data_IF_039186488940
#
_entry.id   IF_039186488940
#
_cell.length_a   1.000
_cell.length_b   1.000
_cell.length_c   1.000
_cell.angle_alpha   90.00
_cell.angle_beta   90.00
_cell.angle_gamma   90.00
#
_symmetry.space_group_name_H-M   'P 1'
#
loop_
_entity.id
_entity.type
_entity.pdbx_description
1 polymer ?
#
# COMPACT_ATOMS: atom_id res chain seq x y z
N UNK A 1 70.67 -16.45 -48.41
CA UNK A 1 71.53 -14.87 -48.00
C UNK A 1 70.24 -14.04 -47.02
N UNK A 2 70.93 -14.15 -45.82
CA UNK A 2 70.12 -13.67 -44.59
C UNK A 2 69.90 -12.20 -44.66
N UNK A 3 68.89 -11.56 -44.75
CA UNK A 3 68.31 -10.27 -44.08
C UNK A 3 67.02 -10.44 -43.28
N UNK A 4 67.23 -9.98 -41.92
CA UNK A 4 66.31 -9.53 -40.93
C UNK A 4 65.17 -8.70 -41.48
N UNK A 5 64.62 -8.98 -40.71
CA UNK A 5 63.87 -7.11 -40.51
C UNK A 5 62.46 -7.34 -38.98
N UNK A 6 63.48 -6.99 -38.25
CA UNK A 6 62.79 -6.49 -37.01
C UNK A 6 61.21 -5.96 -36.57
N UNK A 7 60.28 -6.62 -36.78
CA UNK A 7 58.93 -5.74 -36.37
C UNK A 7 58.99 -6.44 -35.24
N UNK A 8 59.30 -4.87 -34.30
CA UNK A 8 59.05 -4.40 -33.02
C UNK A 8 58.02 -5.16 -32.06
N UNK A 9 58.29 -5.56 -31.08
CA UNK A 9 57.61 -5.77 -29.66
C UNK A 9 56.28 -5.12 -29.19
N UNK A 10 56.57 -3.97 -30.09
CA UNK A 10 55.71 -2.99 -29.37
C UNK A 10 54.03 -2.83 -29.74
N UNK A 11 53.49 -3.64 -29.75
CA UNK A 11 52.68 -3.69 -31.03
C UNK A 11 50.72 -4.46 -30.21
N UNK A 12 51.96 -5.05 -29.79
CA UNK A 12 50.64 -5.94 -28.66
C UNK A 12 50.23 -5.67 -26.96
N UNK A 13 50.87 -4.31 -26.55
CA UNK A 13 50.46 -3.63 -25.49
C UNK A 13 49.52 -2.51 -25.99
N UNK A 14 48.90 -2.25 -27.16
CA UNK A 14 48.06 -1.05 -27.35
C UNK A 14 46.76 -1.67 -27.80
N UNK A 15 45.78 -2.27 -27.04
CA UNK A 15 45.04 -3.09 -27.56
C UNK A 15 43.94 -3.00 -25.71
N UNK A 16 45.03 -3.20 -24.89
CA UNK A 16 44.69 -3.33 -23.34
C UNK A 16 44.32 -1.95 -23.09
N UNK A 17 44.44 -1.16 -23.23
CA UNK A 17 44.13 0.22 -22.87
C UNK A 17 43.10 0.85 -23.07
N UNK A 18 42.22 0.85 -24.28
CA UNK A 18 41.55 1.44 -25.02
C UNK A 18 40.29 0.99 -25.08
N UNK A 19 39.92 -0.19 -23.66
CA UNK A 19 38.58 -0.79 -23.26
C UNK A 19 38.62 -0.24 -22.26
N UNK A 20 38.92 0.45 -21.43
CA UNK A 20 38.64 0.84 -19.68
C UNK A 20 37.97 2.70 -19.85
N UNK A 21 37.90 3.26 -20.76
CA UNK A 21 37.30 4.49 -20.68
C UNK A 21 36.06 4.62 -21.67
N UNK A 22 34.95 3.74 -21.43
CA UNK A 22 33.92 3.36 -21.94
C UNK A 22 32.49 3.02 -20.79
N UNK A 23 32.88 3.79 -19.59
CA UNK A 23 31.62 3.33 -18.36
C UNK A 23 31.65 4.06 -17.47
N UNK A 24 32.08 5.16 -17.40
CA UNK A 24 31.93 6.19 -16.42
C UNK A 24 30.26 6.42 -16.64
N UNK A 25 29.16 5.37 -15.78
CA UNK A 25 28.42 5.72 -15.33
C UNK A 25 28.16 7.15 -15.13
N UNK A 26 27.76 8.17 -15.77
CA UNK A 26 27.74 9.44 -14.96
C UNK A 26 26.05 9.02 -14.08
N UNK A 27 26.28 8.89 -13.13
CA UNK A 27 25.26 8.94 -12.20
C UNK A 27 24.03 10.10 -12.32
N UNK A 28 23.50 10.44 -13.40
CA UNK A 28 23.05 11.36 -13.35
C UNK A 28 21.41 10.42 -12.65
N UNK A 29 21.51 10.66 -11.18
CA UNK A 29 20.45 10.05 -10.64
C UNK A 29 19.33 10.95 -11.09
N UNK A 30 18.61 11.19 -11.90
CA UNK A 30 17.74 11.69 -12.51
C UNK A 30 16.99 11.10 -13.38
N UNK A 31 16.61 9.58 -12.72
CA UNK A 31 15.58 8.87 -13.18
C UNK A 31 14.12 9.76 -12.26
N UNK A 32 13.85 11.13 -13.36
CA UNK A 32 11.93 11.56 -13.42
C UNK A 32 11.89 10.18 -13.78
N UNK A 33 11.41 8.99 -12.78
CA UNK A 33 10.10 7.97 -13.28
C UNK A 33 8.83 8.82 -13.86
N UNK A 34 8.85 8.17 -15.38
CA UNK A 34 7.98 9.21 -16.22
C UNK A 34 6.67 8.74 -15.36
N UNK A 35 5.99 9.39 -14.70
CA UNK A 35 5.06 9.51 -14.07
C UNK A 35 3.95 9.24 -15.56
N UNK A 36 3.16 8.61 -15.76
CA UNK A 36 2.35 8.40 -16.80
C UNK A 36 0.92 8.92 -16.18
N UNK A 37 0.19 9.99 -16.48
CA UNK A 37 -0.70 10.85 -15.35
C UNK A 37 -1.80 9.95 -15.91
N UNK A 38 -2.45 9.54 -15.07
CA UNK A 38 -3.41 8.77 -14.51
C UNK A 38 -3.48 7.53 -13.93
N UNK A 39 -1.90 6.89 -13.35
CA UNK A 39 -1.60 5.59 -12.44
C UNK A 39 -1.84 6.43 -11.12
N UNK A 40 -2.41 5.18 -10.18
CA UNK A 40 -1.97 5.55 -8.46
C UNK A 40 -0.71 6.17 -7.96
N UNK A 41 -0.02 6.97 -7.17
CA UNK A 41 1.26 7.30 -7.00
C UNK A 41 1.22 6.93 -5.46
N UNK A 42 -0.19 7.06 -4.76
CA UNK A 42 0.04 6.27 -3.87
C UNK A 42 -1.14 5.61 -3.34
N UNK A 43 -1.18 4.77 -1.87
CA UNK A 43 -2.52 3.72 -1.24
C UNK A 43 -2.43 4.62 -0.11
N UNK A 44 -3.34 4.92 0.32
CA UNK A 44 -3.95 5.76 1.44
C UNK A 44 -4.66 5.59 2.12
N UNK A 45 -5.15 5.71 3.40
CA UNK A 45 -6.13 5.48 4.31
C UNK A 45 -6.87 7.22 3.89
N UNK A 46 -8.71 7.13 3.69
CA UNK A 46 -9.55 8.34 3.80
C UNK A 46 -9.93 8.55 5.04
N UNK A 47 -9.44 9.59 5.96
CA UNK A 47 -10.31 9.54 7.40
C UNK A 47 -10.14 10.84 7.63
N UNK A 48 -11.64 11.07 8.71
CA UNK A 48 -12.20 12.23 8.99
C UNK A 48 -11.88 12.41 10.31
N UNK A 49 -11.15 13.78 10.49
CA UNK A 49 -10.98 14.63 11.29
C UNK A 49 -11.68 15.20 12.42
N UNK A 50 -11.54 15.11 14.00
CA UNK A 50 -12.56 15.87 15.05
C UNK A 50 -13.14 17.04 14.61
N UNK A 51 -12.82 17.87 13.34
CA UNK A 51 -13.33 18.88 13.24
C UNK A 51 -14.44 18.51 12.09
N UNK A 52 -14.66 17.46 11.52
CA UNK A 52 -15.35 17.69 10.72
C UNK A 52 -14.47 17.08 9.27
N UNK A 53 -13.33 17.86 9.40
CA UNK A 53 -13.13 17.87 8.02
C UNK A 53 -11.83 16.61 7.99
N UNK A 54 -11.53 15.95 6.69
CA UNK A 54 -11.02 14.94 6.38
C UNK A 54 -9.38 15.03 5.79
N UNK A 55 -8.70 14.10 6.10
CA UNK A 55 -7.24 13.62 5.03
C UNK A 55 -6.73 12.51 5.16
N UNK A 56 -5.77 12.33 4.52
CA UNK A 56 -4.94 11.26 3.69
C UNK A 56 -3.72 10.40 4.47
N UNK A 57 -3.91 9.53 4.98
CA UNK A 57 -3.15 8.56 5.99
C UNK A 57 -2.29 7.90 4.92
N UNK A 58 -0.82 8.67 4.54
CA UNK A 58 -0.17 7.93 3.49
C UNK A 58 0.53 6.51 3.97
N UNK A 59 1.33 6.50 5.33
CA UNK A 59 1.38 5.47 5.68
C UNK A 59 1.30 5.51 7.35
N UNK A 60 2.26 4.51 8.02
CA UNK A 60 2.41 4.58 9.61
C UNK A 60 2.23 6.22 10.28
N UNK A 61 2.70 6.66 9.59
CA UNK A 61 3.35 8.08 10.14
C UNK A 61 3.08 9.59 9.37
N UNK A 62 2.85 9.27 8.28
CA UNK A 62 2.58 10.34 7.19
C UNK A 62 1.16 10.70 6.71
N UNK A 63 1.00 11.92 6.84
CA UNK A 63 -0.73 12.57 7.00
C UNK A 63 -0.73 13.58 5.42
N UNK A 64 -1.77 13.95 5.04
CA UNK A 64 -1.79 14.61 3.47
C UNK A 64 -3.18 15.32 3.71
N UNK A 65 -2.47 16.76 3.09
CA UNK A 65 -4.00 17.27 3.36
C UNK A 65 -4.45 17.92 1.86
N UNK A 66 -5.49 17.48 1.29
CA UNK A 66 -6.09 17.66 -0.14
C UNK A 66 -6.43 19.14 -0.31
N UNK A 67 -5.57 19.99 -0.36
CA UNK A 67 -5.85 21.18 -1.11
C UNK A 67 -6.78 21.25 -2.01
N UNK A 68 -7.22 20.80 -2.99
CA UNK A 68 -8.05 21.40 -4.00
C UNK A 68 -9.71 20.44 -3.25
N UNK A 69 -9.83 20.08 -2.32
CA UNK A 69 -11.02 18.98 -1.50
C UNK A 69 -11.50 19.65 -0.37
N UNK A 70 -12.82 20.19 -0.40
CA UNK A 70 -13.67 20.67 0.32
C UNK A 70 -14.45 19.50 1.80
N UNK A 71 -14.41 18.57 1.15
CA UNK A 71 -15.06 16.86 1.79
C UNK A 71 -14.68 15.48 0.96
N UNK A 72 -14.46 14.73 1.86
CA UNK A 72 -14.26 13.39 1.20
C UNK A 72 -15.15 12.76 0.50
N UNK A 73 -14.77 12.20 -0.84
CA UNK A 73 -15.67 11.94 -1.97
C UNK A 73 -16.33 10.28 -1.30
N UNK A 74 -15.99 10.22 -0.35
CA UNK A 74 -16.44 8.96 0.44
C UNK A 74 -17.82 8.98 1.20
N UNK A 75 -17.93 10.58 1.65
CA UNK A 75 -18.53 10.62 2.68
C UNK A 75 -17.94 10.67 4.22
N UNK A 76 -19.01 9.98 5.18
CA UNK A 76 -18.37 10.12 6.11
C UNK A 76 -17.43 8.53 6.81
N UNK A 77 -17.31 8.18 5.35
CA UNK A 77 -16.37 6.45 5.40
C UNK A 77 -15.14 6.39 5.79
N UNK A 78 -14.63 5.76 6.83
CA UNK A 78 -12.87 5.51 6.54
C UNK A 78 -12.57 4.64 5.61
N UNK A 79 -12.26 5.00 4.48
CA UNK A 79 -11.73 3.82 3.22
C UNK A 79 -10.32 4.10 3.23
N UNK A 80 -9.92 2.69 2.59
CA UNK A 80 -8.60 2.77 1.92
C UNK A 80 -8.90 2.81 0.07
N UNK A 81 -7.66 4.01 -0.24
CA UNK A 81 -8.04 4.33 -1.63
C UNK A 81 -6.71 4.69 -2.35
N UNK A 82 -6.96 3.76 -3.52
CA UNK A 82 -5.74 4.59 -4.62
C UNK A 82 -5.90 5.53 -4.88
N UNK A 83 -4.77 6.68 -5.19
CA UNK A 83 -4.29 8.19 -5.17
C UNK A 83 -3.28 8.49 -6.15
N UNK A 84 -3.95 9.41 -7.17
CA UNK A 84 -2.78 10.05 -7.71
C UNK A 84 -2.59 11.65 -7.24
N UNK A 85 -1.55 11.86 -6.66
CA UNK A 85 -1.69 13.31 -5.77
C UNK A 85 -0.08 14.09 -6.46
N UNK A 86 -0.69 15.35 -6.47
CA UNK A 86 1.14 16.13 -6.34
C UNK A 86 1.20 16.95 -5.40
N UNK A 87 2.55 16.96 -4.61
CA UNK A 87 2.73 17.78 -3.90
C UNK A 87 2.66 18.71 -3.99
N UNK A 88 2.39 20.14 -3.49
CA UNK A 88 2.64 21.37 -3.42
C UNK A 88 3.10 22.33 -2.29
N UNK A 89 3.84 23.51 -2.51
CA UNK A 89 4.58 24.33 -1.73
C UNK A 89 3.40 24.36 -0.72
N UNK A 90 2.49 24.83 -0.76
CA UNK A 90 1.29 25.34 0.54
C UNK A 90 1.36 24.39 1.76
N UNK A 91 1.17 25.42 2.68
CA UNK A 91 1.80 24.79 4.26
C UNK A 91 0.62 23.25 4.07
N UNK A 92 1.05 22.15 4.59
CA UNK A 92 0.22 21.03 5.44
C UNK A 92 -0.94 21.74 6.89
N UNK A 93 -0.41 22.74 7.22
CA UNK A 93 -0.82 23.21 8.54
C UNK A 93 -0.44 22.04 9.71
N UNK A 94 -1.36 21.18 10.36
CA UNK A 94 -1.05 20.14 11.16
C UNK A 94 -0.65 18.62 10.62
N UNK A 95 -0.48 18.82 9.43
CA UNK A 95 -0.56 17.48 8.48
C UNK A 95 0.84 17.45 8.13
N UNK A 96 1.47 16.46 7.60
CA UNK A 96 2.68 16.72 7.80
C UNK A 96 3.05 16.97 6.25
N UNK A 97 1.83 17.18 5.47
CA UNK A 97 2.03 17.77 3.50
C UNK A 97 0.89 18.09 2.68
N UNK A 98 0.57 19.36 2.30
CA UNK A 98 0.31 19.24 1.09
C UNK A 98 0.19 18.84 0.10
N UNK A 99 -1.44 18.00 -0.49
CA UNK A 99 -1.23 17.73 -1.83
C UNK A 99 -2.11 18.19 -2.92
N UNK A 100 -2.26 18.40 -4.05
CA UNK A 100 -3.57 18.45 -4.74
C UNK A 100 -3.88 16.98 -5.70
N UNK A 101 -5.21 16.58 -4.77
CA UNK A 101 -5.63 15.12 -5.84
C UNK A 101 -6.22 15.53 -6.85
N UNK A 102 -5.42 14.81 -8.02
CA UNK A 102 -5.71 14.60 -9.45
C UNK A 102 -7.23 13.52 -9.39
N UNK A 103 -6.60 12.22 -8.79
CA UNK A 103 -7.84 11.40 -8.61
C UNK A 103 -7.98 10.93 -7.27
N UNK A 104 -9.13 9.76 -7.03
CA UNK A 104 -9.32 8.97 -5.90
C UNK A 104 -10.23 8.30 -5.94
N UNK A 105 -9.58 7.04 -5.97
CA UNK A 105 -10.72 5.83 -6.16
C UNK A 105 -10.59 4.68 -4.33
N UNK A 106 -11.87 4.68 -4.34
CA UNK A 106 -11.80 3.80 -2.91
C UNK A 106 -11.72 2.06 -3.54
N UNK A 107 -10.95 1.46 -2.41
CA UNK A 107 -10.54 0.38 -2.78
C UNK A 107 -11.80 -0.95 -1.76
N UNK A 108 -12.09 -1.93 -1.78
CA UNK A 108 -13.03 -2.43 -0.80
C UNK A 108 -12.24 -2.71 0.28
N UNK A 109 -12.86 -2.13 1.08
CA UNK A 109 -12.40 -1.80 3.00
C UNK A 109 -13.47 -2.36 3.73
N UNK A 110 -13.06 -3.58 4.21
CA UNK A 110 -13.65 -4.38 5.14
C UNK A 110 -13.36 -4.82 6.71
N UNK A 111 -13.60 -4.83 7.82
CA UNK A 111 -13.30 -5.36 8.93
C UNK A 111 -12.57 -7.32 9.19
N UNK A 112 -11.72 -7.45 9.81
CA UNK A 112 -11.82 -9.53 10.21
C UNK A 112 -13.43 -9.40 10.72
N UNK A 113 -13.65 -10.77 9.35
CA UNK A 113 -14.98 -11.13 10.01
C UNK A 113 -15.53 -11.84 10.76
N UNK A 114 -16.05 -12.25 11.39
CA UNK A 114 -16.67 -13.15 12.74
C UNK A 114 -16.17 -15.05 12.06
N UNK A 115 -15.37 -15.56 13.09
CA UNK A 115 -15.45 -16.83 13.09
C UNK A 115 -16.82 -17.61 13.29
N UNK A 116 -17.28 -18.71 12.21
CA UNK A 116 -18.19 -19.43 12.32
C UNK A 116 -17.61 -21.06 12.05
N UNK A 117 -16.59 -20.85 13.19
CA UNK A 117 -16.27 -22.28 13.55
C UNK A 117 -16.03 -23.13 11.65
N UNK A 118 -17.21 -24.60 11.83
CA UNK A 118 -17.34 -25.38 10.58
C UNK A 118 -18.24 -25.14 9.70
N UNK A 119 -18.89 -23.67 9.71
CA UNK A 119 -19.67 -23.26 8.79
C UNK A 119 -18.89 -22.08 7.59
N UNK A 120 -17.30 -22.04 8.32
CA UNK A 120 -16.41 -20.89 7.76
C UNK A 120 -16.41 -21.27 6.31
N UNK A 121 -15.88 -22.87 5.60
CA UNK A 121 -15.68 -23.29 4.43
C UNK A 121 -16.91 -23.00 3.23
N UNK A 122 -18.25 -23.19 4.31
CA UNK A 122 -19.37 -23.15 3.11
C UNK A 122 -19.87 -21.39 3.44
N UNK A 123 -19.88 -20.70 4.23
CA UNK A 123 -19.52 -19.24 3.96
C UNK A 123 -18.42 -18.27 3.02
N UNK A 124 -17.52 -18.38 4.04
CA UNK A 124 -16.53 -17.86 3.37
C UNK A 124 -15.39 -18.45 2.19
N UNK A 125 -15.71 -19.76 1.88
CA UNK A 125 -15.15 -20.32 0.40
C UNK A 125 -13.92 -21.03 0.89
N UNK A 126 -13.62 -21.60 -0.16
CA UNK A 126 -12.41 -22.08 -0.06
C UNK A 126 -11.52 -22.59 -1.20
N UNK A 127 -11.95 -21.33 -2.42
CA UNK A 127 -11.72 -21.19 -3.91
C UNK A 127 -10.14 -20.63 -3.85
N UNK A 128 -9.59 -20.56 -4.63
CA UNK A 128 -8.00 -20.64 -4.39
C UNK A 128 -7.88 -19.20 -4.98
N UNK A 129 -6.55 -18.36 -4.51
CA UNK A 129 -6.44 -17.12 -5.33
C UNK A 129 -4.86 -17.24 -5.19
N UNK A 130 -3.85 -16.29 -5.40
CA UNK A 130 -2.97 -15.71 -5.59
C UNK A 130 -2.90 -14.60 -4.92
N UNK A 131 -2.00 -14.66 -3.91
CA UNK A 131 -1.61 -12.92 -3.52
C UNK A 131 -0.64 -12.16 -4.27
N UNK A 132 -0.40 -11.36 -4.87
CA UNK A 132 0.29 -10.59 -5.71
C UNK A 132 0.94 -10.10 -4.73
N UNK A 133 2.22 -9.94 -5.15
CA UNK A 133 3.82 -9.31 -4.54
C UNK A 133 3.16 -8.05 -5.24
N UNK A 134 2.97 -7.26 -4.57
CA UNK A 134 2.77 -5.32 -5.19
C UNK A 134 3.32 -4.35 -4.56
N UNK A 135 3.28 -3.73 -5.10
CA UNK A 135 3.59 -2.18 -3.81
C UNK A 135 2.39 -2.00 -3.05
N UNK A 136 0.86 -2.52 -3.50
CA UNK A 136 -0.41 -2.00 -2.75
C UNK A 136 -0.55 -3.57 -1.86
N UNK A 137 0.42 -4.13 -1.53
CA UNK A 137 0.07 -5.46 -0.91
C UNK A 137 0.92 -5.38 -0.05
N UNK A 138 0.33 -4.83 1.24
CA UNK A 138 1.18 -4.03 2.36
C UNK A 138 -0.21 -3.94 3.62
N UNK A 139 0.74 -4.28 5.21
CA UNK A 139 0.09 -4.18 6.28
C UNK A 139 0.84 -2.80 6.57
N UNK A 140 -0.12 -1.34 6.80
CA UNK A 140 0.21 -0.13 7.08
C UNK A 140 -1.17 0.40 7.66
N UNK A 141 -1.20 1.28 8.35
CA UNK A 141 -1.80 1.88 8.77
C UNK A 141 -3.21 1.51 9.54
N UNK A 142 -2.83 0.12 10.09
CA UNK A 142 -4.04 -0.41 10.80
C UNK A 142 -4.56 -1.33 9.71
N UNK A 143 -4.17 -1.63 8.41
CA UNK A 143 -4.90 -2.29 7.33
C UNK A 143 -3.36 -3.02 6.82
N UNK A 144 -4.69 -4.34 6.63
CA UNK A 144 -3.78 -5.52 5.28
C UNK A 144 -4.43 -4.97 4.24
N UNK A 145 -3.53 -4.34 3.58
CA UNK A 145 -4.26 -4.76 1.78
C UNK A 145 -3.47 -5.39 1.13
N UNK A 146 -4.49 -6.31 0.22
CA UNK A 146 -3.76 -7.24 -0.74
C UNK A 146 -4.43 -7.06 -1.92
N UNK A 147 -3.79 -7.22 -3.61
CA UNK A 147 -4.21 -8.23 -4.69
C UNK A 147 -4.01 -9.38 -4.57
N UNK A 148 -5.27 -9.83 -4.78
CA UNK A 148 -5.26 -11.10 -5.51
C UNK A 148 -5.77 -11.40 -6.29
N UNK A 149 -5.23 -12.27 -6.92
CA UNK A 149 -5.37 -12.93 -7.93
C UNK A 149 -6.20 -14.19 -8.51
N UNK A 150 -7.51 -14.13 -8.86
CA UNK A 150 -7.93 -15.49 -9.40
C UNK A 150 -8.88 -15.91 -10.94
N UNK A 151 -9.50 -16.54 -11.15
CA UNK A 151 -10.58 -16.48 -12.70
C UNK A 151 -11.22 -15.85 -12.34
N UNK A 152 -12.40 -15.33 -13.35
CA UNK A 152 -13.25 -14.72 -13.71
C UNK A 152 -14.10 -14.82 -14.56
N UNK A 153 -15.09 -15.46 -14.52
CA UNK A 153 -15.59 -16.24 -15.83
C UNK A 153 -17.31 -15.41 -15.92
N UNK A 154 -17.93 -15.35 -15.35
CA UNK A 154 -19.20 -14.15 -14.95
C UNK A 154 -19.14 -12.92 -14.36
N UNK A 155 -19.02 -12.04 -15.03
CA UNK A 155 -18.93 -10.46 -14.68
C UNK A 155 -20.46 -9.74 -13.67
N UNK A 156 -21.31 -11.27 -13.85
CA UNK A 156 -22.19 -10.12 -13.14
C UNK A 156 -22.50 -11.17 -11.34
N UNK A 157 -21.47 -12.15 -11.46
CA UNK A 157 -21.44 -13.05 -10.12
C UNK A 157 -19.71 -12.22 -9.39
N UNK A 158 -20.45 -11.48 -8.34
CA UNK A 158 -20.15 -11.05 -6.86
C UNK A 158 -19.32 -12.19 -6.37
N UNK A 159 -17.58 -11.88 -6.04
CA UNK A 159 -16.73 -12.97 -5.29
C UNK A 159 -16.86 -12.34 -3.87
N UNK A 160 -16.86 -13.28 -2.71
CA UNK A 160 -16.77 -12.81 -1.54
C UNK A 160 -15.53 -13.18 -0.72
N UNK A 161 -14.57 -12.02 -0.71
CA UNK A 161 -13.53 -12.54 0.26
C UNK A 161 -13.88 -11.69 1.50
N UNK A 162 -12.66 -11.95 2.33
CA UNK A 162 -13.02 -12.26 3.50
C UNK A 162 -11.75 -12.25 4.58
N UNK A 163 -11.38 -11.93 5.63
CA UNK A 163 -10.34 -12.45 6.13
C UNK A 163 -10.77 -12.35 7.79
N UNK A 164 -9.78 -13.79 8.16
CA UNK A 164 -10.24 -14.38 9.28
C UNK A 164 -9.15 -14.15 10.29
N UNK A 165 -9.48 -14.09 11.65
CA UNK A 165 -8.38 -14.47 12.89
C UNK A 165 -7.97 -16.28 12.48
N UNK A 166 -6.39 -15.82 12.29
CA UNK A 166 -5.74 -17.47 12.23
C UNK A 166 -5.97 -17.90 13.86
N UNK A 167 -5.78 -19.89 13.29
CA UNK A 167 -6.51 -20.30 14.26
C UNK A 167 -5.30 -21.25 15.77
N UNK A 168 -4.16 -20.67 15.08
CA UNK A 168 -2.86 -20.47 15.68
C UNK A 168 -2.61 -19.88 17.12
N UNK A 169 -3.42 -20.36 18.28
CA UNK A 169 -2.96 -19.63 19.70
C UNK A 169 -1.62 -19.15 20.39
N UNK A 170 -0.80 -19.90 19.57
CA UNK A 170 0.56 -19.52 19.64
C UNK A 170 1.32 -18.00 19.11
N UNK A 171 0.60 -17.39 17.65
CA UNK A 171 0.65 -16.66 16.73
C UNK A 171 -0.80 -15.89 16.95
N UNK A 172 -0.73 -14.26 17.84
CA UNK A 172 -1.84 -13.60 17.65
C UNK A 172 -2.02 -12.66 16.52
N UNK A 173 -0.76 -12.65 15.72
CA UNK A 173 -1.03 -11.96 14.62
C UNK A 173 -0.79 -12.80 13.63
N UNK A 174 -1.90 -14.53 13.22
CA UNK A 174 -1.99 -15.33 11.96
C UNK A 174 -3.11 -14.01 11.57
N UNK A 175 -3.67 -14.09 10.16
CA UNK A 175 -5.13 -14.02 9.39
C UNK A 175 -4.72 -15.13 8.31
N UNK A 176 -6.11 -15.55 8.29
CA UNK A 176 -6.38 -15.99 6.68
C UNK A 176 -7.34 -15.39 6.10
N UNK A 177 -7.14 -15.25 4.61
CA UNK A 177 -8.01 -14.88 3.93
C UNK A 177 -8.58 -16.05 2.83
N UNK A 178 -10.03 -15.65 2.79
CA UNK A 178 -10.74 -16.90 2.32
C UNK A 178 -11.92 -15.83 1.23
N UNK A 179 -11.95 -16.69 0.11
CA UNK A 179 -12.54 -16.81 -1.53
C UNK A 179 -13.46 -17.29 -1.76
N UNK A 180 -15.06 -16.79 -1.55
CA UNK A 180 -15.85 -17.88 -2.21
C UNK A 180 -16.40 -17.24 -3.42
N UNK A 181 -15.91 -17.88 -4.81
CA UNK A 181 -16.01 -17.81 -6.21
C UNK A 181 -17.91 -18.02 -6.22
N UNK A 182 -18.48 -18.07 -5.65
CA UNK A 182 -19.86 -19.10 -5.91
C UNK A 182 -20.07 -19.65 -6.72
N UNK A 183 -19.07 -20.76 -7.40
CA UNK A 183 -19.16 -21.60 -8.19
C UNK A 183 -18.09 -20.96 -9.62
N UNK A 184 -18.24 -19.77 -9.40
CA UNK A 184 -17.06 -18.98 -10.98
C UNK A 184 -15.70 -18.65 -11.41
N UNK A 185 -15.50 -20.25 -11.06
CA UNK A 185 -13.94 -20.77 -11.10
C UNK A 185 -13.01 -20.76 -12.10
N UNK A 186 -13.93 -20.65 -13.74
CA UNK A 186 -13.32 -20.72 -15.04
C UNK A 186 -13.16 -19.03 -15.57
N UNK A 187 -12.61 -19.07 -16.39
CA UNK A 187 -12.58 -17.60 -17.42
C UNK A 187 -11.14 -17.24 -17.22
N UNK A 188 -11.12 -16.02 -17.64
CA UNK A 188 -9.82 -15.03 -17.14
C UNK A 188 -9.45 -15.01 -16.29
N UNK A 189 -7.85 -14.56 -15.73
CA UNK A 189 -6.85 -14.61 -14.87
C UNK A 189 -7.62 -12.87 -14.59
N UNK A 190 -7.47 -12.36 -13.54
CA UNK A 190 -7.67 -10.61 -12.57
C UNK A 190 -7.65 -10.63 -11.41
N UNK A 191 -7.55 -9.42 -11.57
CA UNK A 191 -6.86 -9.18 -9.95
C UNK A 191 -8.14 -8.06 -9.42
N UNK A 192 -8.37 -8.50 -8.16
CA UNK A 192 -8.77 -7.60 -7.33
C UNK A 192 -7.86 -6.89 -6.23
N UNK A 193 -8.69 -5.74 -5.52
CA UNK A 193 -7.95 -4.97 -4.46
C UNK A 193 -9.02 -5.15 -3.25
N UNK A 194 -8.59 -4.98 -1.77
CA UNK A 194 -9.28 -5.04 -0.73
C UNK A 194 -8.18 -5.02 0.41
N UNK A 195 -9.11 -4.38 1.21
CA UNK A 195 -8.36 -3.78 2.03
C UNK A 195 -8.37 -4.06 3.50
N UNK A 196 -7.95 -4.34 4.60
CA UNK A 196 -8.83 -5.47 5.88
C UNK A 196 -8.50 -4.56 6.97
N UNK A 197 -9.38 -3.41 7.97
CA UNK A 197 -9.28 -3.14 9.18
C UNK A 197 -8.51 -4.51 10.03
N UNK A 198 -7.63 -4.07 10.70
CA UNK A 198 -6.86 -5.08 11.61
C UNK A 198 -7.21 -5.03 13.06
N UNK A 199 -8.48 -4.34 13.07
CA UNK A 199 -9.18 -4.46 14.28
C UNK A 199 -9.12 -5.30 14.65
N UNK A 200 -8.84 -6.17 15.72
CA UNK A 200 -9.08 -7.67 16.63
C UNK A 200 -7.92 -8.19 16.78
N UNK A 201 -6.77 -7.60 16.64
CA UNK A 201 -5.59 -8.36 16.74
C UNK A 201 -4.81 -7.25 18.13
N UNK A 202 -4.09 -8.18 18.44
CA UNK A 202 -3.66 -7.28 19.77
C UNK A 202 -2.63 -6.02 19.27
N UNK A 203 -2.90 -5.06 20.47
CA UNK A 203 -1.68 -3.52 20.17
C UNK A 203 -0.48 -4.31 20.06
N UNK A 204 0.23 -3.57 18.72
CA UNK A 204 1.80 -4.06 18.68
C UNK A 204 2.53 -3.12 19.74
N UNK A 205 1.92 -2.02 20.68
CA UNK A 205 2.66 -1.27 21.63
C UNK A 205 3.69 -0.34 20.76
N UNK A 206 3.44 0.34 19.58
CA UNK A 206 4.25 0.96 18.61
C UNK A 206 5.73 0.09 18.14
N UNK A 207 5.30 -1.18 18.43
CA UNK A 207 6.87 -1.84 17.93
C UNK A 207 6.44 -2.81 16.33
N UNK A 208 7.40 -3.06 15.56
CA UNK A 208 6.70 -4.12 14.47
C UNK A 208 6.82 -5.03 14.55
N UNK A 209 6.14 -5.97 14.34
CA UNK A 209 6.09 -7.19 14.36
C UNK A 209 5.66 -7.96 13.24
N UNK A 210 6.03 -9.47 13.18
CA UNK A 210 5.54 -10.26 11.79
C UNK A 210 4.06 -10.81 11.83
N UNK A 211 3.28 -9.90 10.98
CA UNK A 211 1.93 -10.64 10.44
C UNK A 211 1.75 -11.45 9.53
N UNK A 212 1.34 -12.66 10.19
CA UNK A 212 1.25 -14.13 8.77
C UNK A 212 -0.20 -14.55 8.25
N UNK A 213 -0.07 -13.64 6.91
CA UNK A 213 -0.95 -13.98 6.17
C UNK A 213 -1.08 -15.40 5.52
N UNK A 214 -2.79 -16.27 5.52
CA UNK A 214 -2.52 -17.74 5.25
C UNK A 214 -3.59 -17.49 4.12
N UNK A 215 -3.61 -18.31 3.08
CA UNK A 215 -4.62 -18.70 1.91
C UNK A 215 -4.41 -19.88 1.49
N UNK A 216 -5.48 -20.33 0.38
CA UNK A 216 -5.67 -21.36 -0.56
C UNK A 216 -5.46 -20.73 -1.68
N UNK A 217 -4.40 -21.30 -2.43
CA UNK A 217 -3.63 -21.01 -3.63
C UNK A 217 -3.88 -22.18 -4.45
N UNK A 218 -3.72 -21.84 -5.96
CA UNK A 218 -3.89 -23.01 -7.30
C UNK A 218 -3.08 -24.06 -6.60
N UNK A 219 -2.01 -23.61 -5.85
CA UNK A 219 -0.78 -24.83 -6.07
C UNK A 219 -0.63 -25.69 -4.34
N UNK A 220 -2.07 -25.46 -3.96
CA UNK A 220 -2.40 -25.64 -2.43
C UNK A 220 -1.87 -24.59 -1.30
N UNK A 221 -2.26 -24.90 0.23
CA UNK A 221 -1.75 -23.93 1.05
C UNK A 221 -0.20 -22.99 0.67
N UNK A 222 -0.72 -21.42 1.08
CA UNK A 222 0.20 -20.66 0.90
C UNK A 222 0.64 -20.00 2.30
N UNK A 223 1.58 -18.80 2.46
CA UNK A 223 1.44 -17.94 3.76
C UNK A 223 2.11 -16.92 3.48
N UNK A 224 1.79 -15.94 3.54
CA UNK A 224 3.07 -14.60 3.58
C UNK A 224 3.47 -13.91 5.05
N UNK A 225 4.80 -13.49 4.98
CA UNK A 225 4.68 -12.56 6.67
C UNK A 225 4.95 -10.72 5.75
N UNK A 226 4.22 -9.96 6.68
CA UNK A 226 4.06 -8.56 6.78
C UNK A 226 5.01 -8.25 7.85
N UNK A 227 5.55 -6.69 7.63
CA UNK A 227 5.93 -5.96 9.06
C UNK A 227 4.50 -5.10 9.06
N UNK A 228 4.13 -5.54 10.48
CA UNK A 228 2.96 -4.56 11.04
C UNK A 228 3.09 -3.99 12.45
N UNK A 229 2.66 -2.89 12.35
CA UNK A 229 2.95 -2.16 13.27
C UNK A 229 1.16 -0.81 13.48
N UNK A 230 1.24 -0.77 14.74
CA UNK A 230 -0.07 -0.16 15.17
C UNK A 230 0.72 1.02 15.92
N UNK A 231 1.25 2.42 15.35
CA UNK A 231 1.03 3.91 16.33
C UNK A 231 -0.24 3.74 17.08
N UNK A 232 0.52 4.49 18.14
CA UNK A 232 -0.51 5.51 18.86
C UNK A 232 -0.93 6.52 17.77
N UNK A 233 -2.26 6.75 17.94
CA UNK A 233 -3.34 7.59 16.93
C UNK A 233 -2.27 8.68 16.62
N UNK A 234 -2.31 9.35 15.60
CA UNK A 234 -1.64 10.69 15.51
C UNK A 234 -3.52 11.69 15.53
N UNK A 235 -3.17 11.82 16.65
CA UNK A 235 -4.28 12.53 17.05
C UNK A 235 -3.54 13.91 15.98
N UNK A 236 -4.00 14.53 15.46
CA UNK A 236 -3.76 16.17 15.03
C UNK A 236 -3.92 16.90 16.20
N UNK A 237 -2.90 17.55 16.07
CA UNK A 237 -2.77 18.79 17.19
C UNK A 237 -4.31 19.89 17.36
N UNK A 238 -4.80 19.42 18.09
CA UNK A 238 -5.70 20.50 18.49
C UNK A 238 -5.01 22.25 18.22
N UNK A 239 -5.86 22.95 17.44
CA UNK A 239 -5.05 24.33 17.19
C UNK A 239 -5.05 25.10 18.24
N UNK A 240 -3.90 25.46 18.33
CA UNK A 240 -4.08 26.34 19.56
C UNK A 240 -4.58 27.32 19.16
N UNK A 241 -5.38 27.44 20.54
CA UNK A 241 -6.77 28.74 20.26
C UNK A 241 -5.88 29.66 20.46
N UNK A 242 -5.88 30.67 19.23
CA UNK A 242 -5.36 32.00 19.58
C UNK A 242 -6.25 32.43 20.50
N UNK A 243 -5.67 33.04 21.48
CA UNK A 243 -6.73 33.85 22.80
C UNK A 243 -6.30 35.07 22.39
N UNK A 244 -7.42 35.60 20.99
CA UNK A 244 -7.75 37.08 20.73
C UNK A 244 -8.02 37.36 22.00
N UNK A 245 -7.47 37.95 23.10
CA UNK A 245 -7.90 38.98 23.84
C UNK A 245 -8.37 40.22 23.73
N UNK A 246 -10.02 40.29 23.53
CA UNK A 246 -10.52 41.51 23.55
C UNK A 246 -10.85 42.14 24.49
N UNK A 247 -9.67 43.25 23.93
CA UNK A 247 -9.39 44.12 24.99
C UNK A 247 -10.14 45.60 24.66
N UNK A 248 -11.78 45.46 24.55
CA UNK A 248 -12.65 46.52 24.83
C UNK A 248 -12.87 46.78 26.03
N UNK A 249 -12.11 48.14 26.28
CA UNK A 249 -12.21 48.68 27.49
C UNK A 249 -13.88 50.06 27.29
N UNK A 250 -14.66 49.31 27.45
CA UNK A 250 -16.14 50.31 26.92
C UNK A 250 -15.43 51.37 28.43
N UNK A 251 -15.66 52.90 28.17
CA UNK A 251 -15.97 53.47 28.93
C UNK A 251 -17.22 54.69 28.36
#
# INVERSE_FOLDING_TARGET
MKICSCLNKGVMIAVAVVCSAGLQSCLDDNDKYYYVEGFPNALVTVKNATDGSFFLQLNDSTTLLPTNMSSSPFGDKEVRALVNYDEVSESGGRYDKAVQVNWIDSILTKSIAPDLGSENDVVYGTDPVEIVNDWVTIAEDGYLTLRFRTKWGDYNKAHFVNLLLGQNPSDPYEVEFRHNAYGDTYGTVGDGLVAFKLVGLPDTNGKTVPLTLKWKSFSGDKSAVFDYCIQKTVTPAKPAIVSVRSNLNLK
#
